data_IF_772348205335
#
_entry.id   IF_772348205335
#
_cell.length_a   1.000
_cell.length_b   1.000
_cell.length_c   1.000
_cell.angle_alpha   90.00
_cell.angle_beta   90.00
_cell.angle_gamma   90.00
#
_symmetry.space_group_name_H-M   'P 1'
#
loop_
_entity.id
_entity.type
_entity.pdbx_description
1 polymer ?
2 non-polymer ?
3 water ?
#
# COMPACT_ATOMS: atom_id res chain seq x y z
N UNK A 1 -22.37 10.50 -26.57
CA UNK A 1 -21.05 9.79 -26.55
C UNK A 1 -20.93 8.88 -27.79
N UNK A 2 -20.43 9.45 -28.88
CA UNK A 2 -20.26 8.73 -30.13
C UNK A 2 -19.42 7.46 -29.96
N UNK A 3 -19.51 6.57 -30.93
CA UNK A 3 -18.76 5.32 -30.89
C UNK A 3 -17.27 5.62 -31.03
N UNK A 4 -16.96 6.83 -31.47
CA UNK A 4 -15.58 7.26 -31.65
C UNK A 4 -14.88 7.45 -30.31
N UNK A 5 -15.50 8.22 -29.42
CA UNK A 5 -14.91 8.45 -28.12
C UNK A 5 -14.79 7.14 -27.35
N UNK A 6 -15.66 6.20 -27.67
CA UNK A 6 -15.67 4.90 -27.01
C UNK A 6 -14.79 3.86 -27.68
N UNK A 7 -13.86 4.33 -28.51
CA UNK A 7 -12.91 3.45 -29.19
C UNK A 7 -11.57 3.59 -28.44
N UNK A 8 -11.10 2.50 -27.84
CA UNK A 8 -9.83 2.56 -27.11
C UNK A 8 -8.88 1.48 -27.59
N UNK A 9 -7.59 1.63 -27.28
CA UNK A 9 -6.62 0.64 -27.70
C UNK A 9 -6.84 -0.52 -26.73
N UNK A 10 -7.12 -1.71 -27.23
CA UNK A 10 -7.36 -2.85 -26.34
C UNK A 10 -6.04 -3.44 -25.85
N UNK A 11 -5.00 -3.34 -26.66
CA UNK A 11 -3.70 -3.86 -26.30
C UNK A 11 -2.63 -2.90 -26.77
N UNK A 12 -1.37 -3.28 -26.55
CA UNK A 12 -0.23 -2.46 -26.94
C UNK A 12 0.13 -2.59 -28.41
N UNK A 13 -0.53 -3.51 -29.10
CA UNK A 13 -0.24 -3.72 -30.51
C UNK A 13 -1.01 -2.73 -31.39
N UNK A 14 -1.80 -1.87 -30.75
CA UNK A 14 -2.56 -0.89 -31.49
C UNK A 14 -3.98 -1.31 -31.84
N UNK A 15 -4.38 -2.54 -31.51
CA UNK A 15 -5.74 -2.97 -31.80
C UNK A 15 -6.75 -2.05 -31.12
N UNK A 16 -7.90 -1.86 -31.74
CA UNK A 16 -8.92 -1.00 -31.16
C UNK A 16 -10.15 -1.82 -30.76
N UNK A 17 -10.88 -1.32 -29.78
CA UNK A 17 -12.09 -1.97 -29.29
C UNK A 17 -13.12 -0.89 -29.00
N UNK A 18 -14.37 -1.16 -29.34
CA UNK A 18 -15.42 -0.20 -29.09
C UNK A 18 -16.22 -0.70 -27.91
N UNK A 19 -16.12 -0.01 -26.78
CA UNK A 19 -16.88 -0.42 -25.61
C UNK A 19 -18.27 0.19 -25.64
N UNK A 20 -19.22 -0.53 -25.05
CA UNK A 20 -20.58 -0.02 -25.00
C UNK A 20 -20.61 0.99 -23.87
N UNK A 21 -21.55 1.94 -23.95
CA UNK A 21 -21.68 2.93 -22.92
C UNK A 21 -22.05 2.23 -21.62
N UNK A 22 -22.86 1.19 -21.71
CA UNK A 22 -23.27 0.45 -20.53
C UNK A 22 -22.07 -0.05 -19.73
N UNK A 23 -21.09 -0.61 -20.42
CA UNK A 23 -19.90 -1.14 -19.76
C UNK A 23 -19.13 -0.04 -19.04
N UNK A 24 -19.08 1.13 -19.66
CA UNK A 24 -18.39 2.26 -19.06
C UNK A 24 -19.10 2.73 -17.80
N UNK A 25 -20.44 2.66 -17.80
CA UNK A 25 -21.22 3.06 -16.63
C UNK A 25 -20.83 2.14 -15.49
N UNK A 26 -20.64 0.86 -15.80
CA UNK A 26 -20.26 -0.14 -14.82
C UNK A 26 -18.82 0.04 -14.37
N UNK A 27 -17.96 0.45 -15.30
CA UNK A 27 -16.56 0.67 -14.95
C UNK A 27 -16.47 1.78 -13.93
N UNK A 28 -17.26 2.83 -14.14
CA UNK A 28 -17.28 3.97 -13.24
C UNK A 28 -17.63 3.51 -11.83
N UNK A 29 -18.69 2.72 -11.72
CA UNK A 29 -19.13 2.20 -10.44
C UNK A 29 -18.00 1.49 -9.74
N UNK A 30 -17.42 0.49 -10.40
CA UNK A 30 -16.33 -0.24 -9.79
C UNK A 30 -15.25 0.76 -9.39
N UNK A 31 -14.96 1.69 -10.28
CA UNK A 31 -13.94 2.68 -9.99
C UNK A 31 -14.29 3.50 -8.76
N UNK A 32 -15.48 4.09 -8.74
CA UNK A 32 -15.89 4.91 -7.61
C UNK A 32 -15.93 4.13 -6.31
N UNK A 33 -16.06 2.82 -6.41
CA UNK A 33 -16.13 1.99 -5.22
C UNK A 33 -14.76 1.52 -4.75
N UNK A 34 -13.89 1.16 -5.69
CA UNK A 34 -12.56 0.63 -5.32
C UNK A 34 -11.35 1.48 -5.64
N UNK A 35 -11.54 2.59 -6.31
CA UNK A 35 -10.38 3.39 -6.67
C UNK A 35 -10.42 4.86 -6.31
N UNK A 36 -11.62 5.41 -6.23
CA UNK A 36 -11.81 6.84 -5.94
C UNK A 36 -11.16 7.31 -4.65
N UNK A 37 -10.87 6.37 -3.75
CA UNK A 37 -10.25 6.71 -2.48
C UNK A 37 -8.89 7.38 -2.67
N UNK A 38 -8.14 6.90 -3.66
CA UNK A 38 -6.82 7.46 -3.91
C UNK A 38 -6.71 7.98 -5.33
N UNK A 39 -7.76 7.79 -6.13
CA UNK A 39 -7.72 8.23 -7.52
C UNK A 39 -8.84 9.12 -8.04
N UNK A 40 -9.65 9.69 -7.16
CA UNK A 40 -10.73 10.55 -7.64
C UNK A 40 -10.10 11.61 -8.56
N UNK A 41 -10.79 11.90 -9.67
CA UNK A 41 -10.32 12.88 -10.64
C UNK A 41 -9.06 12.44 -11.38
N UNK A 42 -8.76 11.15 -11.33
CA UNK A 42 -7.59 10.63 -12.03
C UNK A 42 -6.26 11.00 -11.40
N UNK A 43 -6.30 11.33 -10.13
CA UNK A 43 -5.08 11.68 -9.43
C UNK A 43 -4.64 10.47 -8.62
N UNK A 44 -3.50 10.58 -7.96
CA UNK A 44 -3.01 9.52 -7.10
C UNK A 44 -2.65 10.31 -5.85
N UNK A 45 -3.55 10.26 -4.88
CA UNK A 45 -3.41 10.98 -3.64
C UNK A 45 -2.03 11.00 -3.02
N UNK A 46 -1.45 9.82 -2.80
CA UNK A 46 -0.15 9.73 -2.17
C UNK A 46 1.03 9.63 -3.12
N UNK A 47 0.80 9.85 -4.41
CA UNK A 47 1.87 9.84 -5.38
C UNK A 47 1.39 10.62 -6.59
N UNK A 48 1.49 11.94 -6.52
CA UNK A 48 1.07 12.86 -7.57
C UNK A 48 1.55 12.56 -8.98
N UNK A 49 2.82 12.20 -9.13
CA UNK A 49 3.38 11.92 -10.44
C UNK A 49 2.78 10.72 -11.16
N UNK A 50 2.55 9.63 -10.42
CA UNK A 50 1.98 8.42 -11.01
C UNK A 50 0.44 8.50 -11.04
N UNK A 51 -0.06 9.42 -11.87
CA UNK A 51 -1.49 9.71 -12.04
C UNK A 51 -2.25 8.76 -12.98
N UNK A 52 -3.52 9.09 -13.26
CA UNK A 52 -4.34 8.32 -14.17
C UNK A 52 -4.54 9.10 -15.45
N UNK A 53 -3.66 10.08 -15.68
CA UNK A 53 -3.71 10.90 -16.88
C UNK A 53 -3.05 10.08 -17.98
N UNK A 54 -3.43 10.34 -19.25
CA UNK A 54 -2.84 9.61 -20.38
C UNK A 54 -1.32 9.69 -20.39
N UNK A 55 -0.79 10.90 -20.19
CA UNK A 55 0.66 11.08 -20.17
C UNK A 55 1.35 10.16 -19.16
N UNK A 56 0.90 10.19 -17.91
CA UNK A 56 1.49 9.35 -16.88
C UNK A 56 1.38 7.87 -17.23
N UNK A 57 0.18 7.45 -17.62
CA UNK A 57 -0.07 6.06 -18.00
C UNK A 57 0.87 5.62 -19.12
N UNK A 58 0.97 6.47 -20.14
CA UNK A 58 1.81 6.17 -21.29
C UNK A 58 3.29 6.03 -20.91
N UNK A 59 3.70 6.75 -19.86
CA UNK A 59 5.08 6.71 -19.44
C UNK A 59 5.40 5.68 -18.37
N UNK A 60 4.41 4.85 -18.03
CA UNK A 60 4.60 3.81 -17.03
C UNK A 60 5.35 2.65 -17.69
N UNK A 61 5.73 1.65 -16.89
CA UNK A 61 6.44 0.51 -17.42
C UNK A 61 5.82 -0.81 -16.98
N UNK A 62 5.15 -1.51 -17.90
CA UNK A 62 4.97 -1.13 -19.31
C UNK A 62 3.89 -0.05 -19.38
N UNK A 63 3.70 0.58 -20.55
CA UNK A 63 2.68 1.61 -20.65
C UNK A 63 1.34 1.03 -20.20
N UNK A 64 0.59 1.79 -19.44
CA UNK A 64 -0.72 1.35 -18.97
C UNK A 64 -1.78 2.12 -19.73
N UNK A 65 -1.49 2.44 -20.99
CA UNK A 65 -2.40 3.21 -21.82
C UNK A 65 -3.31 2.42 -22.77
N UNK A 66 -3.57 1.16 -22.43
CA UNK A 66 -4.47 0.32 -23.23
C UNK A 66 -5.21 -0.60 -22.27
N UNK A 67 -6.42 -1.00 -22.65
CA UNK A 67 -7.25 -1.87 -21.82
C UNK A 67 -6.54 -3.08 -21.21
N UNK A 68 -5.79 -3.81 -22.03
CA UNK A 68 -5.08 -4.99 -21.54
C UNK A 68 -4.09 -4.64 -20.45
N UNK A 69 -3.34 -3.56 -20.67
CA UNK A 69 -2.33 -3.14 -19.72
C UNK A 69 -2.98 -2.71 -18.41
N UNK A 70 -4.10 -2.02 -18.51
CA UNK A 70 -4.79 -1.56 -17.31
C UNK A 70 -5.38 -2.77 -16.56
N UNK A 71 -5.94 -3.70 -17.30
CA UNK A 71 -6.51 -4.89 -16.67
C UNK A 71 -5.40 -5.67 -15.95
N UNK A 72 -4.24 -5.80 -16.60
CA UNK A 72 -3.10 -6.51 -16.01
C UNK A 72 -2.68 -5.83 -14.72
N UNK A 73 -2.63 -4.50 -14.78
CA UNK A 73 -2.25 -3.72 -13.62
C UNK A 73 -3.07 -4.04 -12.38
N UNK A 74 -4.39 -4.10 -12.54
CA UNK A 74 -5.25 -4.39 -11.39
C UNK A 74 -5.06 -5.81 -10.93
N UNK A 75 -4.83 -6.72 -11.87
CA UNK A 75 -4.60 -8.11 -11.53
C UNK A 75 -3.22 -8.27 -10.89
N UNK A 76 -2.26 -7.46 -11.32
CA UNK A 76 -0.90 -7.56 -10.80
C UNK A 76 -0.21 -6.20 -10.72
N UNK A 77 -0.60 -5.38 -9.73
CA UNK A 77 -0.03 -4.05 -9.52
C UNK A 77 1.50 -4.01 -9.34
N UNK A 78 2.14 -3.06 -10.01
CA UNK A 78 3.59 -2.90 -9.90
C UNK A 78 3.94 -1.40 -9.82
N UNK A 79 5.10 -1.08 -9.25
CA UNK A 79 5.52 0.32 -9.14
C UNK A 79 5.52 0.96 -10.51
N UNK A 80 5.65 2.27 -10.55
CA UNK A 80 5.64 2.96 -11.83
C UNK A 80 6.70 2.41 -12.77
N UNK A 81 7.90 2.14 -12.24
CA UNK A 81 8.97 1.60 -13.06
C UNK A 81 8.70 0.12 -13.34
N UNK A 82 7.50 -0.30 -12.96
CA UNK A 82 7.02 -1.66 -13.15
C UNK A 82 7.92 -2.82 -12.76
N UNK A 83 8.77 -2.66 -11.76
CA UNK A 83 9.64 -3.77 -11.44
C UNK A 83 9.53 -4.33 -10.03
N UNK A 84 8.67 -3.70 -9.23
CA UNK A 84 8.41 -4.17 -7.88
C UNK A 84 6.91 -4.37 -7.79
N UNK A 85 6.51 -5.59 -7.44
CA UNK A 85 5.10 -5.94 -7.32
C UNK A 85 4.53 -5.36 -6.04
N UNK A 86 3.50 -4.54 -6.16
CA UNK A 86 2.91 -3.92 -4.97
C UNK A 86 1.48 -4.37 -4.71
N UNK A 87 1.19 -5.61 -5.06
CA UNK A 87 -0.14 -6.16 -4.88
C UNK A 87 -0.45 -6.34 -3.40
N UNK A 88 0.59 -6.48 -2.58
CA UNK A 88 0.44 -6.63 -1.14
C UNK A 88 -0.13 -5.35 -0.50
N UNK A 89 0.12 -4.21 -1.15
CA UNK A 89 -0.31 -2.92 -0.63
C UNK A 89 -1.24 -2.15 -1.53
N UNK A 90 -1.32 -2.58 -2.79
CA UNK A 90 -2.21 -1.91 -3.73
C UNK A 90 -3.36 -2.82 -4.09
N UNK A 91 -4.58 -2.27 -4.21
CA UNK A 91 -5.75 -3.07 -4.54
C UNK A 91 -5.51 -3.97 -5.75
N UNK A 92 -5.89 -5.24 -5.61
CA UNK A 92 -5.74 -6.26 -6.63
C UNK A 92 -6.56 -7.45 -6.17
N UNK A 93 -6.61 -8.49 -6.98
CA UNK A 93 -7.38 -9.68 -6.65
C UNK A 93 -6.69 -10.56 -5.61
N UNK A 94 -5.39 -10.37 -5.46
CA UNK A 94 -4.63 -11.14 -4.47
C UNK A 94 -4.42 -10.24 -3.26
N UNK A 95 -5.13 -9.13 -3.26
CA UNK A 95 -5.04 -8.13 -2.20
C UNK A 95 -6.41 -7.85 -1.56
N UNK A 96 -7.42 -8.62 -1.99
CA UNK A 96 -8.79 -8.47 -1.50
C UNK A 96 -8.94 -8.64 0.01
N UNK A 97 -7.88 -9.06 0.68
CA UNK A 97 -7.91 -9.24 2.13
C UNK A 97 -8.09 -7.90 2.81
N UNK A 98 -7.26 -6.94 2.42
CA UNK A 98 -7.30 -5.60 3.00
C UNK A 98 -8.09 -4.63 2.13
N UNK A 99 -8.66 -5.14 1.06
CA UNK A 99 -9.45 -4.34 0.15
C UNK A 99 -10.73 -5.10 -0.21
N UNK A 100 -11.71 -5.11 0.71
CA UNK A 100 -13.01 -5.79 0.57
C UNK A 100 -13.66 -5.65 -0.81
N UNK A 101 -13.57 -4.44 -1.38
CA UNK A 101 -14.18 -4.19 -2.68
C UNK A 101 -13.56 -4.95 -3.84
N UNK A 102 -12.50 -5.71 -3.58
CA UNK A 102 -11.85 -6.46 -4.65
C UNK A 102 -12.22 -7.95 -4.61
N UNK A 103 -13.11 -8.32 -3.69
CA UNK A 103 -13.52 -9.70 -3.55
C UNK A 103 -14.44 -10.24 -4.65
N UNK A 104 -15.33 -9.40 -5.15
CA UNK A 104 -16.26 -9.82 -6.19
C UNK A 104 -15.96 -9.24 -7.57
N UNK A 105 -14.75 -8.72 -7.74
CA UNK A 105 -14.38 -8.13 -9.02
C UNK A 105 -14.05 -9.22 -10.04
N UNK A 106 -14.67 -9.11 -11.21
CA UNK A 106 -14.45 -10.07 -12.28
C UNK A 106 -13.70 -9.39 -13.43
N UNK A 107 -13.17 -10.21 -14.33
CA UNK A 107 -12.46 -9.73 -15.51
C UNK A 107 -13.30 -8.69 -16.25
N UNK A 108 -14.60 -8.97 -16.35
CA UNK A 108 -15.50 -8.06 -17.02
C UNK A 108 -15.41 -6.67 -16.41
N UNK A 109 -15.37 -6.62 -15.08
CA UNK A 109 -15.29 -5.35 -14.37
C UNK A 109 -13.95 -4.69 -14.64
N UNK A 110 -12.88 -5.48 -14.65
CA UNK A 110 -11.56 -4.95 -14.90
C UNK A 110 -11.51 -4.31 -16.26
N UNK A 111 -12.19 -4.95 -17.21
CA UNK A 111 -12.28 -4.49 -18.58
C UNK A 111 -13.03 -3.15 -18.64
N UNK A 112 -14.11 -3.05 -17.85
CA UNK A 112 -14.95 -1.86 -17.79
C UNK A 112 -14.23 -0.68 -17.10
N UNK A 113 -13.59 -0.96 -15.97
CA UNK A 113 -12.88 0.08 -15.26
C UNK A 113 -11.78 0.63 -16.17
N UNK A 114 -11.14 -0.26 -16.92
CA UNK A 114 -10.08 0.13 -17.84
C UNK A 114 -10.62 1.08 -18.91
N UNK A 115 -11.81 0.77 -19.42
CA UNK A 115 -12.40 1.62 -20.43
C UNK A 115 -12.77 2.96 -19.81
N UNK A 116 -13.30 2.91 -18.59
CA UNK A 116 -13.69 4.13 -17.88
C UNK A 116 -12.48 5.05 -17.70
N UNK A 117 -11.42 4.51 -17.11
CA UNK A 117 -10.20 5.28 -16.88
C UNK A 117 -9.73 5.95 -18.17
N UNK A 118 -9.67 5.19 -19.26
CA UNK A 118 -9.21 5.72 -20.55
C UNK A 118 -10.19 6.72 -21.18
N UNK A 119 -11.45 6.66 -20.75
CA UNK A 119 -12.45 7.56 -21.29
C UNK A 119 -12.36 8.98 -20.72
N UNK A 120 -12.17 9.08 -19.41
CA UNK A 120 -12.14 10.37 -18.73
C UNK A 120 -11.38 11.51 -19.41
N UNK A 121 -10.11 11.31 -19.78
CA UNK A 121 -9.44 12.45 -20.44
C UNK A 121 -10.10 12.85 -21.77
N UNK A 122 -10.72 11.89 -22.45
CA UNK A 122 -11.38 12.18 -23.72
C UNK A 122 -12.59 13.09 -23.50
N UNK A 123 -13.14 13.06 -22.29
CA UNK A 123 -14.32 13.87 -21.98
C UNK A 123 -14.07 14.98 -20.94
N UNK A 124 -13.09 14.79 -20.08
CA UNK A 124 -12.82 15.82 -19.08
C UNK A 124 -11.54 16.59 -19.36
N UNK A 125 -10.89 16.24 -20.47
CA UNK A 125 -9.65 16.90 -20.84
C UNK A 125 -8.62 16.83 -19.72
N UNK A 126 -8.04 17.98 -19.38
CA UNK A 126 -7.03 18.06 -18.36
C UNK A 126 -7.58 18.13 -16.94
N UNK A 127 -8.90 18.09 -16.80
CA UNK A 127 -9.46 18.11 -15.47
C UNK A 127 -9.13 16.76 -14.83
N UNK A 128 -9.01 15.74 -15.68
CA UNK A 128 -8.67 14.40 -15.20
C UNK A 128 -7.16 14.23 -15.12
N UNK A 129 -6.68 13.78 -13.97
CA UNK A 129 -5.26 13.57 -13.77
C UNK A 129 -4.52 14.90 -13.67
N UNK B 1 6.83 -8.14 34.72
CA UNK B 1 7.69 -7.75 33.56
C UNK B 1 8.96 -7.05 34.06
N UNK B 2 9.98 -7.86 34.36
CA UNK B 2 11.25 -7.34 34.86
C UNK B 2 11.85 -6.30 33.92
N UNK B 3 12.80 -5.53 34.45
CA UNK B 3 13.47 -4.50 33.67
C UNK B 3 14.32 -5.15 32.59
N UNK B 4 14.57 -6.45 32.74
CA UNK B 4 15.36 -7.20 31.78
C UNK B 4 14.61 -7.37 30.46
N UNK B 5 13.38 -7.86 30.53
CA UNK B 5 12.58 -8.08 29.34
C UNK B 5 12.33 -6.76 28.63
N UNK B 6 12.34 -5.68 29.41
CA UNK B 6 12.09 -4.34 28.89
C UNK B 6 13.35 -3.61 28.42
N UNK B 7 14.43 -4.38 28.21
CA UNK B 7 15.70 -3.84 27.73
C UNK B 7 15.78 -4.20 26.24
N UNK B 8 15.82 -3.19 25.37
CA UNK B 8 15.91 -3.44 23.94
C UNK B 8 17.06 -2.69 23.32
N UNK B 9 17.47 -3.10 22.12
CA UNK B 9 18.56 -2.41 21.45
C UNK B 9 17.92 -1.13 20.93
N UNK B 10 18.45 0.03 21.30
CA UNK B 10 17.86 1.28 20.84
C UNK B 10 18.32 1.61 19.42
N UNK B 11 19.51 1.17 19.07
CA UNK B 11 20.04 1.42 17.74
C UNK B 11 20.78 0.18 17.24
N UNK B 12 21.38 0.29 16.07
CA UNK B 12 22.11 -0.82 15.48
C UNK B 12 23.52 -0.95 16.01
N UNK B 13 23.95 0.01 16.84
CA UNK B 13 25.29 -0.02 17.40
C UNK B 13 25.34 -0.90 18.64
N UNK B 14 24.21 -1.48 19.01
CA UNK B 14 24.17 -2.34 20.18
C UNK B 14 23.76 -1.66 21.48
N UNK B 15 23.58 -0.35 21.46
CA UNK B 15 23.18 0.37 22.67
C UNK B 15 21.86 -0.20 23.20
N UNK B 16 21.71 -0.20 24.51
CA UNK B 16 20.48 -0.71 25.12
C UNK B 16 19.68 0.42 25.77
N UNK B 17 18.38 0.21 25.86
CA UNK B 17 17.47 1.17 26.47
C UNK B 17 16.43 0.41 27.26
N UNK B 18 16.08 0.93 28.43
CA UNK B 18 15.10 0.26 29.25
C UNK B 18 13.82 1.08 29.16
N UNK B 19 12.81 0.53 28.51
CA UNK B 19 11.54 1.25 28.40
C UNK B 19 10.67 0.98 29.61
N UNK B 20 9.85 1.96 29.96
CA UNK B 20 8.95 1.80 31.08
C UNK B 20 7.78 0.96 30.58
N UNK B 21 7.14 0.26 31.50
CA UNK B 21 5.99 -0.55 31.14
C UNK B 21 4.91 0.37 30.58
N UNK B 22 4.78 1.56 31.16
CA UNK B 22 3.78 2.51 30.73
C UNK B 22 3.89 2.81 29.24
N UNK B 23 5.12 3.04 28.78
CA UNK B 23 5.35 3.34 27.37
C UNK B 23 4.93 2.19 26.48
N UNK B 24 5.18 0.97 26.93
CA UNK B 24 4.81 -0.21 26.16
C UNK B 24 3.30 -0.33 26.08
N UNK B 25 2.60 0.03 27.14
CA UNK B 25 1.13 -0.02 27.14
C UNK B 25 0.64 0.92 26.06
N UNK B 26 1.30 2.06 25.94
CA UNK B 26 0.93 3.05 24.94
C UNK B 26 1.31 2.60 23.54
N UNK B 27 2.43 1.89 23.42
CA UNK B 27 2.85 1.40 22.13
C UNK B 27 1.82 0.43 21.59
N UNK B 28 1.32 -0.43 22.48
CA UNK B 28 0.33 -1.42 22.13
C UNK B 28 -0.90 -0.72 21.54
N UNK B 29 -1.36 0.31 22.24
CA UNK B 29 -2.53 1.07 21.78
C UNK B 29 -2.32 1.57 20.38
N UNK B 30 -1.24 2.31 20.17
CA UNK B 30 -0.98 2.85 18.83
C UNK B 30 -0.94 1.69 17.86
N UNK B 31 -0.28 0.60 18.26
CA UNK B 31 -0.19 -0.55 17.38
C UNK B 31 -1.57 -1.11 17.06
N UNK B 32 -2.35 -1.41 18.09
CA UNK B 32 -3.68 -1.97 17.86
C UNK B 32 -4.58 -1.05 17.05
N UNK B 33 -4.28 0.24 17.06
CA UNK B 33 -5.08 1.19 16.32
C UNK B 33 -4.61 1.39 14.89
N UNK B 34 -3.29 1.43 14.68
CA UNK B 34 -2.75 1.66 13.34
C UNK B 34 -2.04 0.53 12.64
N UNK B 35 -1.84 -0.59 13.32
CA UNK B 35 -1.10 -1.68 12.70
C UNK B 35 -1.75 -3.04 12.70
N UNK B 36 -2.59 -3.29 13.70
CA UNK B 36 -3.27 -4.58 13.85
C UNK B 36 -4.07 -5.03 12.63
N UNK B 37 -4.42 -4.10 11.76
CA UNK B 37 -5.18 -4.41 10.57
C UNK B 37 -4.44 -5.39 9.67
N UNK B 38 -3.13 -5.23 9.59
CA UNK B 38 -2.35 -6.13 8.74
C UNK B 38 -1.25 -6.82 9.52
N UNK B 39 -1.15 -6.49 10.80
CA UNK B 39 -0.11 -7.08 11.64
C UNK B 39 -0.49 -7.73 12.96
N UNK B 40 -1.77 -7.98 13.17
CA UNK B 40 -2.16 -8.62 14.41
C UNK B 40 -1.32 -9.90 14.57
N UNK B 41 -0.86 -10.14 15.80
CA UNK B 41 -0.06 -11.32 16.10
C UNK B 41 1.32 -11.28 15.45
N UNK B 42 1.74 -10.10 15.03
CA UNK B 42 3.05 -9.95 14.41
C UNK B 42 3.19 -10.53 13.03
N UNK B 43 2.06 -10.70 12.36
CA UNK B 43 2.09 -11.24 11.01
C UNK B 43 1.94 -10.06 10.04
N UNK B 44 2.00 -10.37 8.75
CA UNK B 44 1.83 -9.36 7.73
C UNK B 44 0.83 -10.04 6.82
N UNK B 45 -0.43 -9.66 6.98
CA UNK B 45 -1.53 -10.25 6.24
C UNK B 45 -1.30 -10.50 4.77
N UNK B 46 -0.87 -9.48 4.04
CA UNK B 46 -0.66 -9.62 2.61
C UNK B 46 0.77 -9.93 2.18
N UNK B 47 1.63 -10.24 3.14
CA UNK B 47 3.00 -10.59 2.84
C UNK B 47 3.54 -11.38 4.02
N UNK B 48 3.22 -12.67 4.06
CA UNK B 48 3.64 -13.58 5.13
C UNK B 48 5.12 -13.56 5.50
N UNK B 49 6.01 -13.53 4.52
CA UNK B 49 7.44 -13.56 4.81
C UNK B 49 7.95 -12.33 5.56
N UNK B 50 7.50 -11.15 5.17
CA UNK B 50 7.94 -9.92 5.83
C UNK B 50 7.11 -9.66 7.11
N UNK B 51 7.28 -10.52 8.10
CA UNK B 51 6.58 -10.48 9.39
C UNK B 51 7.15 -9.50 10.42
N UNK B 52 6.63 -9.57 11.65
CA UNK B 52 7.10 -8.72 12.74
C UNK B 52 7.85 -9.59 13.74
N UNK B 53 8.27 -10.77 13.28
CA UNK B 53 9.02 -11.68 14.12
C UNK B 53 10.46 -11.19 14.13
N UNK B 54 11.21 -11.50 15.20
CA UNK B 54 12.61 -11.07 15.28
C UNK B 54 13.43 -11.52 14.06
N UNK B 55 13.28 -12.77 13.66
CA UNK B 55 14.02 -13.28 12.51
C UNK B 55 13.78 -12.43 11.26
N UNK B 56 12.52 -12.21 10.91
CA UNK B 56 12.20 -11.41 9.71
C UNK B 56 12.77 -9.99 9.83
N UNK B 57 12.54 -9.35 10.98
CA UNK B 57 13.01 -8.00 11.22
C UNK B 57 14.53 -7.93 11.06
N UNK B 58 15.22 -8.89 11.67
CA UNK B 58 16.67 -8.93 11.61
C UNK B 58 17.19 -9.11 10.19
N UNK B 59 16.41 -9.77 9.36
CA UNK B 59 16.82 -10.01 7.98
C UNK B 59 16.37 -8.96 6.98
N UNK B 60 15.75 -7.90 7.48
CA UNK B 60 15.28 -6.81 6.63
C UNK B 60 16.48 -5.94 6.26
N UNK B 61 16.27 -4.98 5.36
CA UNK B 61 17.37 -4.09 4.96
C UNK B 61 16.98 -2.62 5.06
N UNK B 62 17.53 -1.90 6.04
CA UNK B 62 18.47 -2.40 7.04
C UNK B 62 17.70 -3.19 8.08
N UNK B 63 18.40 -3.90 8.98
CA UNK B 63 17.69 -4.66 10.01
C UNK B 63 16.73 -3.74 10.75
N UNK B 64 15.52 -4.23 11.02
CA UNK B 64 14.55 -3.42 11.74
C UNK B 64 14.40 -4.01 13.14
N UNK B 65 15.50 -4.54 13.66
CA UNK B 65 15.49 -5.17 14.98
C UNK B 65 15.94 -4.31 16.16
N UNK B 66 15.82 -3.00 16.03
CA UNK B 66 16.17 -2.07 17.12
C UNK B 66 15.21 -0.90 17.03
N UNK B 67 14.97 -0.27 18.18
CA UNK B 67 14.05 0.85 18.26
C UNK B 67 14.23 1.93 17.19
N UNK B 68 15.46 2.35 16.95
CA UNK B 68 15.71 3.40 15.96
C UNK B 68 15.28 2.96 14.57
N UNK B 69 15.61 1.72 14.22
CA UNK B 69 15.28 1.19 12.92
C UNK B 69 13.78 1.09 12.74
N UNK B 70 13.10 0.66 13.79
CA UNK B 70 11.66 0.54 13.71
C UNK B 70 11.03 1.91 13.60
N UNK B 71 11.55 2.87 14.36
CA UNK B 71 11.00 4.22 14.31
C UNK B 71 11.19 4.81 12.91
N UNK B 72 12.37 4.58 12.33
CA UNK B 72 12.69 5.05 10.99
C UNK B 72 11.72 4.46 9.98
N UNK B 73 11.47 3.17 10.14
CA UNK B 73 10.56 2.46 9.25
C UNK B 73 9.18 3.11 9.16
N UNK B 74 8.60 3.46 10.31
CA UNK B 74 7.28 4.07 10.32
C UNK B 74 7.34 5.46 9.72
N UNK B 75 8.44 6.16 9.95
CA UNK B 75 8.61 7.50 9.40
C UNK B 75 8.89 7.42 7.90
N UNK B 76 9.55 6.35 7.48
CA UNK B 76 9.89 6.21 6.07
C UNK B 76 9.89 4.74 5.64
N UNK B 77 8.69 4.15 5.48
CA UNK B 77 8.52 2.76 5.06
C UNK B 77 9.20 2.39 3.73
N UNK B 78 9.86 1.24 3.70
CA UNK B 78 10.53 0.75 2.50
C UNK B 78 10.31 -0.77 2.35
N UNK B 79 10.39 -1.26 1.12
CA UNK B 79 10.22 -2.70 0.90
C UNK B 79 11.18 -3.48 1.77
N UNK B 80 10.98 -4.79 1.84
CA UNK B 80 11.84 -5.61 2.68
C UNK B 80 13.31 -5.44 2.30
N UNK B 81 13.59 -5.39 1.00
CA UNK B 81 14.97 -5.22 0.53
C UNK B 81 15.38 -3.76 0.73
N UNK B 82 14.52 -3.04 1.44
CA UNK B 82 14.73 -1.63 1.76
C UNK B 82 15.17 -0.68 0.67
N UNK B 83 14.79 -0.90 -0.58
CA UNK B 83 15.26 0.00 -1.60
C UNK B 83 14.18 0.74 -2.40
N UNK B 84 12.93 0.44 -2.08
CA UNK B 84 11.81 1.11 -2.71
C UNK B 84 10.97 1.67 -1.57
N UNK B 85 10.75 2.97 -1.61
CA UNK B 85 9.97 3.64 -0.58
C UNK B 85 8.50 3.37 -0.79
N UNK B 86 7.84 2.82 0.21
CA UNK B 86 6.42 2.49 0.08
C UNK B 86 5.54 3.28 1.02
N UNK B 87 5.96 4.51 1.31
CA UNK B 87 5.21 5.38 2.21
C UNK B 87 3.89 5.80 1.59
N UNK B 88 3.83 5.78 0.27
CA UNK B 88 2.62 6.14 -0.47
C UNK B 88 1.50 5.12 -0.23
N UNK B 89 1.89 3.88 0.07
CA UNK B 89 0.94 2.80 0.28
C UNK B 89 0.98 2.17 1.64
N UNK B 90 2.05 2.45 2.40
CA UNK B 90 2.17 1.90 3.74
C UNK B 90 2.04 3.01 4.76
N UNK B 91 1.35 2.74 5.88
CA UNK B 91 1.17 3.74 6.93
C UNK B 91 2.49 4.41 7.30
N UNK B 92 2.45 5.73 7.38
CA UNK B 92 3.60 6.56 7.72
C UNK B 92 3.06 7.96 7.98
N UNK B 93 3.94 8.88 8.36
CA UNK B 93 3.52 10.25 8.65
C UNK B 93 3.26 11.05 7.38
N UNK B 94 3.81 10.60 6.26
CA UNK B 94 3.60 11.27 4.99
C UNK B 94 2.52 10.51 4.23
N UNK B 95 1.87 9.59 4.95
CA UNK B 95 0.84 8.74 4.39
C UNK B 95 -0.48 8.87 5.16
N UNK B 96 -0.51 9.79 6.12
CA UNK B 96 -1.68 10.03 6.96
C UNK B 96 -2.94 10.40 6.19
N UNK B 97 -2.81 10.63 4.89
CA UNK B 97 -3.96 11.00 4.06
C UNK B 97 -4.92 9.82 3.97
N UNK B 98 -4.37 8.65 3.65
CA UNK B 98 -5.17 7.44 3.51
C UNK B 98 -5.11 6.58 4.77
N UNK B 99 -4.45 7.10 5.79
CA UNK B 99 -4.33 6.40 7.05
C UNK B 99 -4.55 7.39 8.19
N UNK B 100 -5.82 7.72 8.46
CA UNK B 100 -6.26 8.66 9.50
C UNK B 100 -5.53 8.51 10.84
N UNK B 101 -5.30 7.26 11.25
CA UNK B 101 -4.64 7.01 12.52
C UNK B 101 -3.19 7.45 12.61
N UNK B 102 -2.65 7.97 11.50
CA UNK B 102 -1.25 8.42 11.50
C UNK B 102 -1.15 9.94 11.59
N UNK B 103 -2.28 10.62 11.74
CA UNK B 103 -2.29 12.07 11.81
C UNK B 103 -1.80 12.68 13.12
N UNK B 104 -2.06 12.00 14.24
CA UNK B 104 -1.64 12.50 15.54
C UNK B 104 -0.49 11.71 16.16
N UNK B 105 0.19 10.91 15.34
CA UNK B 105 1.29 10.10 15.85
C UNK B 105 2.54 10.95 16.04
N UNK B 106 3.12 10.85 17.23
CA UNK B 106 4.33 11.59 17.56
C UNK B 106 5.50 10.63 17.70
N UNK B 107 6.71 11.18 17.70
CA UNK B 107 7.93 10.41 17.86
C UNK B 107 7.84 9.52 19.08
N UNK B 108 7.29 10.07 20.15
CA UNK B 108 7.12 9.33 21.40
C UNK B 108 6.36 8.04 21.13
N UNK B 109 5.28 8.14 20.35
CA UNK B 109 4.46 6.98 20.01
C UNK B 109 5.26 6.00 19.18
N UNK B 110 6.02 6.52 18.23
CA UNK B 110 6.82 5.67 17.36
C UNK B 110 7.80 4.87 18.19
N UNK B 111 8.34 5.53 19.20
CA UNK B 111 9.30 4.93 20.12
C UNK B 111 8.63 3.82 20.93
N UNK B 112 7.39 4.08 21.36
CA UNK B 112 6.60 3.13 22.15
C UNK B 112 6.17 1.90 21.31
N UNK B 113 5.68 2.14 20.11
CA UNK B 113 5.24 1.06 19.25
C UNK B 113 6.44 0.18 18.96
N UNK B 114 7.59 0.81 18.76
CA UNK B 114 8.84 0.08 18.49
C UNK B 114 9.18 -0.85 19.66
N UNK B 115 9.02 -0.34 20.87
CA UNK B 115 9.31 -1.15 22.03
C UNK B 115 8.30 -2.28 22.13
N UNK B 116 7.05 -1.96 21.86
CA UNK B 116 5.98 -2.96 21.91
C UNK B 116 6.28 -4.10 20.94
N UNK B 117 6.50 -3.76 19.68
CA UNK B 117 6.81 -4.76 18.67
C UNK B 117 7.94 -5.67 19.12
N UNK B 118 9.04 -5.08 19.60
CA UNK B 118 10.21 -5.86 20.04
C UNK B 118 9.95 -6.66 21.32
N UNK B 119 8.94 -6.27 22.08
CA UNK B 119 8.61 -6.97 23.31
C UNK B 119 7.87 -8.28 23.09
N UNK B 120 6.89 -8.27 22.20
CA UNK B 120 6.07 -9.45 21.94
C UNK B 120 6.76 -10.80 21.84
N UNK B 121 7.80 -10.95 21.01
CA UNK B 121 8.41 -12.28 20.98
C UNK B 121 9.04 -12.66 22.33
N UNK B 122 9.48 -11.68 23.11
CA UNK B 122 10.08 -11.96 24.41
C UNK B 122 9.04 -12.55 25.37
N UNK B 123 7.76 -12.23 25.13
CA UNK B 123 6.69 -12.71 25.99
C UNK B 123 5.74 -13.71 25.32
N UNK B 124 5.63 -13.67 24.01
CA UNK B 124 4.73 -14.59 23.33
C UNK B 124 5.47 -15.66 22.58
N UNK B 125 6.79 -15.60 22.63
CA UNK B 125 7.60 -16.57 21.92
C UNK B 125 7.29 -16.62 20.44
N UNK B 126 7.07 -17.82 19.92
CA UNK B 126 6.77 -18.01 18.51
C UNK B 126 5.31 -17.78 18.16
N UNK B 127 4.48 -17.41 19.13
CA UNK B 127 3.10 -17.15 18.82
C UNK B 127 3.08 -15.85 18.02
N UNK B 128 4.06 -14.98 18.28
CA UNK B 128 4.17 -13.72 17.58
C UNK B 128 4.96 -13.90 16.30
N UNK B 129 4.40 -13.42 15.19
CA UNK B 129 5.05 -13.55 13.91
C UNK B 129 5.06 -14.98 13.40
X LIG C 1 -4.09 2.77 -7.70
X LIG C 1 -1.11 3.52 -9.16
X LIG C 1 -5.40 2.01 -10.86
X LIG C 1 -7.05 1.80 -6.34
X LIG C 1 -2.99 3.96 -4.74
X LIG C 1 -3.39 2.70 -9.57
X LIG C 1 -2.13 3.03 -9.99
X LIG C 1 -2.05 2.93 -11.42
X LIG C 1 -3.23 2.52 -11.89
X LIG C 1 -4.08 2.42 -10.75
X LIG C 1 -3.58 2.03 -13.29
X LIG C 1 -0.85 3.20 -12.26
X LIG C 1 -0.85 4.68 -12.55
X LIG C 1 0.19 5.05 -13.56
X LIG C 1 0.95 4.15 -13.98
X LIG C 1 0.25 6.23 -13.95
X LIG C 1 -5.81 2.04 -8.42
X LIG C 1 -6.20 1.82 -9.76
X LIG C 1 -7.49 1.22 -9.84
X LIG C 1 -7.90 1.03 -8.57
X LIG C 1 -6.90 1.60 -7.70
X LIG C 1 -8.28 0.87 -11.10
X LIG C 1 -9.07 0.37 -8.19
X LIG C 1 -9.27 -1.00 -8.48
X LIG C 1 -4.86 2.90 -5.94
X LIG C 1 -6.11 2.46 -5.54
X LIG C 1 -6.33 2.73 -4.15
X LIG C 1 -5.18 3.28 -3.67
X LIG C 1 -4.28 3.42 -4.81
X LIG C 1 -7.63 2.52 -3.38
X LIG C 1 -5.01 3.76 -2.34
X LIG C 1 -5.13 2.89 -1.21
X LIG C 1 -2.38 3.52 -7.07
X LIG C 1 -2.07 3.93 -5.79
X LIG C 1 -0.73 4.38 -5.70
X LIG C 1 -0.21 4.25 -6.93
X LIG C 1 -1.25 3.74 -7.79
X LIG C 1 -0.08 5.10 -4.49
X LIG C 1 1.24 4.51 -7.35
X LIG C 1 2.13 3.28 -7.16
X LIG C 1 3.56 3.49 -7.64
X LIG C 1 3.78 3.64 -8.86
X LIG C 1 4.48 3.52 -6.80
X LIG D 1 3.30 -2.68 8.13
X LIG D 1 5.89 -4.26 6.67
X LIG D 1 5.29 -2.00 10.91
X LIG D 1 0.81 -0.86 9.61
X LIG D 1 1.20 -3.72 5.68
X LIG D 1 5.18 -2.99 8.64
X LIG D 1 6.12 -3.65 7.89
X LIG D 1 7.36 -3.74 8.65
X LIG D 1 7.18 -3.12 9.82
X LIG D 1 5.82 -2.69 9.83
X LIG D 1 8.23 -2.72 10.84
X LIG D 1 8.62 -4.38 8.19
X LIG D 1 8.51 -5.84 8.55
X LIG D 1 9.82 -6.56 8.34
X LIG D 1 10.75 -5.92 7.85
X LIG D 1 9.90 -7.77 8.65
X LIG D 1 3.11 -1.64 9.84
X LIG D 1 4.02 -1.51 10.90
X LIG D 1 3.53 -0.64 11.91
X LIG D 1 2.35 -0.19 11.45
X LIG D 1 2.05 -0.89 10.23
X LIG D 1 4.19 -0.26 13.24
X LIG D 1 1.59 0.84 11.99
X LIG D 1 2.00 2.11 12.28
X LIG D 1 1.41 -2.40 7.74
X LIG D 1 0.51 -1.63 8.46
X LIG D 1 -0.79 -1.68 7.89
X LIG D 1 -0.66 -2.39 6.74
X LIG D 1 0.68 -2.92 6.69
X LIG D 1 -2.07 -1.08 8.47
X LIG D 1 -1.66 -2.62 5.78
X LIG D 1 -2.53 -1.69 5.23
X LIG D 1 3.51 -3.70 6.49
X LIG D 1 2.55 -4.02 5.54
X LIG D 1 3.10 -4.76 4.46
X LIG D 1 4.42 -4.91 4.74
X LIG D 1 4.67 -4.28 6.01
X LIG D 1 2.32 -5.44 3.32
X LIG D 1 5.48 -5.53 3.82
X LIG D 1 6.11 -4.53 2.86
X LIG D 1 7.21 -5.13 2.02
X LIG D 1 8.28 -5.48 2.56
X LIG D 1 7.02 -5.26 0.80
#
# INVERSE_FOLDING_TARGET
LTEELRTFPINAQGDTAVLSLKEIKKGQQVFNAACAQCHALGVTRTNPDVNLSPEALALATPPRDNIAALVDYIKNPTTYDGFVEISELHPSLKSSDIFPKMRNISEDDLYNVAGYILLQPKVRGEQWG
LTEELRTFPINAQGDTAVLSLKEIKKGQQVFNAACAQCHALGVTRTNPDVNLSPEALALATPPRDNIAALVDYIKNPTTYDGFVEISELHPSLKSSDIFPKMRNISEDDLYNVAGYILLQPKVRGEQWG
HEC FE CHA CHB CHC CHD NA C1A C2A C3A C4A CMA CAA CBA CGA O1A O2A NB C1B C2B C3B C4B CMB CAB CBB NC C1C C2C C3C C4C CMC CAC CBC ND C1D C2D C3D C4D CMD CAD CBD CGD O1D O2D
HEC FE CHA CHB CHC CHD NA C1A C2A C3A C4A CMA CAA CBA CGA O1A O2A NB C1B C2B C3B C4B CMB CAB CBB NC C1C C2C C3C C4C CMC CAC CBC ND C1D C2D C3D C4D CMD CAD CBD CGD O1D O2D
#
